data_IF_197512084781
#
_entry.id   IF_197512084781
#
_cell.length_a   1.000
_cell.length_b   1.000
_cell.length_c   1.000
_cell.angle_alpha   90.00
_cell.angle_beta   90.00
_cell.angle_gamma   90.00
#
_symmetry.space_group_name_H-M   'P 1'
#
loop_
_entity.id
_entity.type
_entity.pdbx_description
1 polymer ?
#
# COMPACT_ATOMS: atom_id res chain seq x y z
N UNK A 1 -9.42 0.42 -23.56
CA UNK A 1 -8.72 1.30 -22.62
C UNK A 1 -9.17 1.65 -20.99
N UNK A 2 -9.51 0.27 -20.48
CA UNK A 2 -10.39 0.42 -19.41
C UNK A 2 -9.85 1.11 -17.88
N UNK A 3 -9.88 1.72 -17.40
CA UNK A 3 -10.02 2.79 -16.85
C UNK A 3 -9.73 2.05 -15.15
N UNK A 4 -8.15 1.23 -15.31
CA UNK A 4 -8.06 0.34 -13.90
C UNK A 4 -7.40 2.17 -13.02
N UNK A 5 -7.63 1.92 -12.03
CA UNK A 5 -7.72 3.24 -10.89
C UNK A 5 -6.52 3.26 -10.56
N UNK A 6 -5.36 4.40 -10.19
CA UNK A 6 -4.36 4.65 -9.96
C UNK A 6 -3.73 4.36 -8.44
N UNK A 7 -3.42 3.62 -7.91
CA UNK A 7 -2.88 3.31 -6.77
C UNK A 7 -1.65 3.87 -6.70
N UNK A 8 -1.55 4.77 -5.42
CA UNK A 8 -0.61 5.57 -5.19
C UNK A 8 0.59 4.76 -4.36
N UNK A 9 1.38 4.69 -4.44
CA UNK A 9 2.79 3.71 -3.96
C UNK A 9 3.15 5.13 -2.87
N UNK A 10 2.98 5.43 -1.56
CA UNK A 10 4.04 6.08 -0.89
C UNK A 10 4.99 5.47 -0.38
N UNK A 11 6.34 5.49 -0.02
CA UNK A 11 7.33 5.14 0.82
C UNK A 11 7.21 5.06 2.19
N UNK A 12 7.58 4.51 3.06
CA UNK A 12 7.68 4.08 4.44
C UNK A 12 8.63 4.90 5.27
N UNK A 13 9.73 4.95 4.06
CA UNK A 13 10.68 5.76 4.98
C UNK A 13 10.32 7.34 4.75
N UNK A 14 9.67 8.13 3.75
CA UNK A 14 9.25 9.47 4.04
C UNK A 14 9.26 9.66 5.45
N UNK A 15 10.36 10.57 5.70
CA UNK A 15 10.44 11.63 6.42
C UNK A 15 8.72 12.28 7.30
N UNK A 16 8.64 11.89 8.29
CA UNK A 16 6.97 11.93 9.30
C UNK A 16 6.29 13.52 8.78
N UNK A 17 7.50 14.50 8.21
CA UNK A 17 6.65 15.89 8.17
C UNK A 17 6.12 16.39 6.43
N UNK A 18 6.13 15.23 5.69
CA UNK A 18 6.21 14.98 3.71
C UNK A 18 4.27 13.99 4.20
N UNK A 19 4.40 13.57 5.45
CA UNK A 19 3.44 12.62 5.90
C UNK A 19 1.98 13.46 6.45
N UNK A 20 2.80 14.49 6.63
CA UNK A 20 1.61 15.56 7.36
C UNK A 20 0.32 15.91 6.93
N UNK A 21 0.61 15.93 5.38
CA UNK A 21 -0.37 16.25 3.74
C UNK A 21 -1.60 15.45 4.04
N UNK A 22 -1.35 14.40 4.64
CA UNK A 22 -2.64 13.34 4.05
C UNK A 22 -3.39 13.26 5.91
N UNK A 23 -4.34 13.82 5.82
CA UNK A 23 -5.18 13.93 7.04
C UNK A 23 -6.28 12.24 6.89
N UNK A 24 -5.80 11.41 5.86
CA UNK A 24 -6.70 10.38 5.73
C UNK A 24 -6.08 8.70 6.68
N UNK A 25 -7.34 8.35 7.27
CA UNK A 25 -6.74 6.98 7.93
C UNK A 25 -6.32 6.42 7.22
N UNK A 26 -5.10 5.32 7.33
CA UNK A 26 -4.51 4.95 7.30
C UNK A 26 -4.35 3.21 7.85
N UNK A 27 -5.20 2.19 7.35
CA UNK A 27 -4.48 0.63 7.89
C UNK A 27 -3.30 -0.29 7.96
N UNK A 28 -2.81 -0.14 9.20
CA UNK A 28 -1.33 -1.15 9.47
C UNK A 28 -2.05 -2.14 10.10
N UNK A 29 -1.75 -3.66 9.33
CA UNK A 29 -2.34 -4.73 9.71
C UNK A 29 -0.76 -5.31 11.14
N UNK A 30 -1.13 -5.83 11.91
CA UNK A 30 0.59 -5.96 12.79
C UNK A 30 -0.04 -7.50 13.50
N UNK A 31 0.87 -8.35 12.60
CA UNK A 31 0.70 -9.47 12.26
C UNK A 31 2.19 -10.00 11.97
N UNK A 32 2.51 -11.62 12.51
CA UNK A 32 3.20 -12.35 12.04
C UNK A 32 2.99 -13.33 10.32
N UNK A 33 1.75 -12.83 9.98
CA UNK A 33 0.76 -13.65 8.81
C UNK A 33 1.67 -13.17 7.32
N UNK A 34 2.47 -14.31 7.31
CA UNK A 34 3.57 -13.79 5.59
C UNK A 34 2.15 -14.11 4.44
N UNK A 35 2.05 -12.79 3.66
CA UNK A 35 1.29 -12.73 2.11
C UNK A 35 1.78 -13.15 1.15
N UNK A 36 3.62 -13.95 1.61
CA UNK A 36 3.91 -13.92 0.16
C UNK A 36 3.50 -15.07 -1.05
N UNK A 37 3.21 -14.33 -2.53
CA UNK A 37 2.79 -15.16 -3.10
C UNK A 37 1.49 -15.54 -3.18
N UNK A 38 0.67 -14.87 -2.52
CA UNK A 38 -0.85 -15.48 -1.88
C UNK A 38 -1.86 -14.35 -3.06
N UNK A 39 -2.69 -15.30 -3.28
CA UNK A 39 -3.76 -14.69 -4.25
C UNK A 39 -4.46 -13.11 -3.80
N UNK A 40 -5.04 -12.17 -4.83
CA UNK A 40 -5.36 -11.22 -4.32
C UNK A 40 -7.14 -11.41 -3.20
N UNK A 41 -7.25 -12.37 -3.74
CA UNK A 41 -8.46 -13.03 -2.48
C UNK A 41 -7.97 -13.02 -1.76
N UNK A 42 -6.74 -13.27 -0.50
CA UNK A 42 -6.31 -13.66 0.77
C UNK A 42 -5.95 -12.05 0.90
N UNK A 43 -5.66 -11.07 0.18
CA UNK A 43 -5.13 -9.80 0.43
C UNK A 43 -6.65 -9.04 0.58
N UNK A 44 -7.61 -9.35 -0.09
CA UNK A 44 -8.70 -8.97 0.14
C UNK A 44 -9.39 -9.33 1.31
N UNK A 45 -9.02 -10.63 1.66
CA UNK A 45 -10.09 -10.96 3.19
C UNK A 45 -9.03 -10.16 4.53
N UNK A 46 -7.86 -10.10 4.27
CA UNK A 46 -6.86 -9.57 5.17
C UNK A 46 -7.36 -8.13 5.57
N UNK A 47 -6.95 -7.40 4.17
CA UNK A 47 -6.82 -5.57 4.41
C UNK A 47 -8.39 -5.06 4.44
N UNK A 48 -9.23 -5.60 3.44
CA UNK A 48 -10.88 -5.26 3.49
C UNK A 48 -11.50 -5.76 4.56
N UNK A 49 -11.29 -6.44 5.29
CA UNK A 49 -11.81 -7.61 6.73
C UNK A 49 -11.19 -6.47 7.47
N UNK A 50 -9.65 -6.06 8.00
CA UNK A 50 -9.70 -5.03 8.51
C UNK A 50 -10.17 -3.83 8.65
N UNK A 51 -10.37 -3.07 7.06
CA UNK A 51 -10.69 -1.87 6.69
C UNK A 51 -12.42 -1.91 7.65
N UNK A 52 -13.16 -2.88 7.51
CA UNK A 52 -14.44 -2.60 8.04
C UNK A 52 -14.72 -3.48 9.74
N UNK A 53 -13.73 -3.89 10.13
CA UNK A 53 -13.65 -3.75 11.70
C UNK A 53 -13.08 -2.63 12.35
N UNK A 54 -12.33 -2.00 11.54
CA UNK A 54 -11.86 -0.07 12.20
C UNK A 54 -12.99 0.57 12.12
N UNK A 55 -13.62 0.71 10.77
CA UNK A 55 -14.58 1.29 10.49
C UNK A 55 -16.05 1.28 11.65
N UNK A 56 -16.10 -0.38 12.17
CA UNK A 56 -16.99 -0.58 12.87
C UNK A 56 -16.55 0.04 14.41
N UNK A 57 -15.62 -0.40 14.93
CA UNK A 57 -15.16 -0.51 16.44
C UNK A 57 -14.41 0.98 16.48
N UNK A 58 -14.11 1.96 15.04
CA UNK A 58 -13.46 3.35 15.58
C UNK A 58 -14.18 4.28 15.27
N UNK A 59 -15.73 3.66 15.07
CA UNK A 59 -16.56 4.63 14.62
C UNK A 59 -16.58 5.65 13.55
N UNK A 60 -15.54 4.73 12.80
CA UNK A 60 -15.28 5.56 10.98
C UNK A 60 -16.09 5.14 10.19
N UNK A 61 -16.09 6.22 8.95
CA UNK A 61 -16.71 5.53 7.32
C UNK A 61 -15.90 4.76 6.83
N UNK A 62 -16.56 4.13 6.55
CA UNK A 62 -15.43 2.86 5.73
C UNK A 62 -15.09 3.26 4.65
N UNK A 63 -15.19 4.27 4.08
CA UNK A 63 -15.21 5.34 3.00
C UNK A 63 -13.88 6.02 2.88
N UNK A 64 -13.89 6.10 4.37
CA UNK A 64 -12.54 7.30 4.81
C UNK A 64 -11.45 6.36 4.83
N UNK A 65 -11.68 5.25 4.74
CA UNK A 65 -10.02 4.47 5.49
C UNK A 65 -9.69 4.10 3.90
N UNK A 66 -9.09 4.74 3.42
CA UNK A 66 -8.39 4.79 1.79
C UNK A 66 -6.92 4.63 1.87
N UNK A 67 -6.34 4.52 2.93
CA UNK A 67 -4.53 3.84 2.37
C UNK A 67 -4.64 2.61 3.17
N UNK A 68 -3.70 2.01 2.74
CA UNK A 68 -3.27 0.55 3.58
C UNK A 68 -1.34 0.45 3.45
N UNK A 69 -0.88 -0.60 4.95
CA UNK A 69 0.16 -0.98 5.04
C UNK A 69 0.18 -2.45 5.11
N UNK A 70 0.90 -3.02 4.33
CA UNK A 70 1.18 -4.46 4.71
C UNK A 70 2.36 -4.83 5.92
N UNK A 71 1.82 -5.71 5.98
CA UNK A 71 2.67 -6.08 7.91
C UNK A 71 3.96 -6.07 7.53
N UNK A 72 5.01 -5.62 8.22
CA UNK A 72 6.35 -6.34 7.91
C UNK A 72 6.96 -5.23 6.68
N UNK A 73 6.36 -4.31 6.03
CA UNK A 73 6.55 -3.99 4.59
C UNK A 73 6.60 -5.36 3.78
N UNK A 74 6.63 -5.99 3.66
CA UNK A 74 6.53 -7.74 2.60
C UNK A 74 5.60 -7.00 1.61
N UNK A 75 5.90 -6.93 0.27
CA UNK A 75 4.77 -6.83 -0.92
C UNK A 75 4.44 -8.35 -1.04
N UNK A 76 3.12 -7.52 -1.78
CA UNK A 76 2.77 -9.02 -2.26
C UNK A 76 2.48 -9.11 -3.78
N UNK A 77 2.98 -8.09 -4.44
CA UNK A 77 3.23 -8.09 -5.94
C UNK A 77 2.35 -7.52 -6.54
N UNK A 78 1.81 -7.83 -7.47
CA UNK A 78 0.38 -7.35 -8.48
C UNK A 78 -0.70 -8.37 -7.90
N UNK A 79 -0.96 -9.26 -7.09
CA UNK A 79 -1.99 -9.29 -6.60
C UNK A 79 -2.26 -8.23 -5.46
N UNK A 80 -1.24 -7.74 -4.69
CA UNK A 80 -1.29 -6.58 -3.43
C UNK A 80 -2.39 -5.60 -4.24
N UNK A 81 -1.80 -5.00 -5.06
CA UNK A 81 -2.46 -3.53 -6.25
C UNK A 81 -3.63 -4.24 -6.48
N UNK A 82 -3.61 -4.95 -7.15
CA UNK A 82 -5.15 -5.67 -7.96
C UNK A 82 -5.86 -5.86 -6.81
N UNK A 83 -5.83 -6.36 -5.79
CA UNK A 83 -6.96 -6.00 -4.69
C UNK A 83 -7.15 -4.96 -4.64
N UNK A 84 -6.09 -4.17 -4.02
CA UNK A 84 -5.83 -2.74 -3.79
C UNK A 84 -7.11 -1.80 -4.75
N UNK A 85 -7.36 -1.89 -6.10
CA UNK A 85 -7.33 -1.39 -7.37
C UNK A 85 -9.64 -2.19 -7.18
N UNK A 86 -9.60 -3.30 -6.67
CA UNK A 86 -10.94 -3.81 -6.65
C UNK A 86 -11.38 -3.50 -5.25
N UNK A 87 -11.19 -3.38 -4.48
CA UNK A 87 -11.37 -3.02 -3.07
C UNK A 87 -11.28 -1.74 -2.94
N UNK A 88 -11.29 -0.34 -3.47
CA UNK A 88 -11.06 0.83 -3.63
C UNK A 88 -10.20 1.96 -2.81
N UNK A 89 -8.99 1.07 -2.39
CA UNK A 89 -7.60 1.67 -1.62
C UNK A 89 -7.06 2.54 -2.74
N UNK A 90 -6.91 3.66 -1.78
CA UNK A 90 -6.26 5.12 -3.04
C UNK A 90 -4.46 4.76 -3.37
N UNK A 91 -4.10 4.54 -2.09
CA UNK A 91 -2.43 3.94 -1.36
C UNK A 91 -2.11 3.49 -0.78
N UNK A 92 -1.11 2.60 -1.21
CA UNK A 92 -0.23 2.03 -0.34
C UNK A 92 1.01 2.39 0.01
N UNK A 93 1.62 2.24 1.46
CA UNK A 93 2.59 2.79 2.01
C UNK A 93 3.66 1.37 2.28
N UNK A 94 4.10 0.63 2.02
CA UNK A 94 4.63 -0.70 2.51
C UNK A 94 5.76 -0.53 1.67
N UNK A 95 5.90 0.02 0.20
CA UNK A 95 7.22 0.10 -0.61
C UNK A 95 8.39 0.82 0.30
N UNK A 96 9.53 -0.18 0.63
CA UNK A 96 10.72 0.66 1.02
C UNK A 96 11.64 1.16 0.02
N UNK A 97 11.89 2.32 -0.26
CA UNK A 97 13.11 2.55 -1.12
C UNK A 97 14.09 3.38 -0.07
N UNK A 98 15.10 2.98 -1.07
CA UNK A 98 16.71 3.49 -0.68
C UNK A 98 16.85 4.33 -1.86
N UNK A 99 17.25 5.83 -1.94
CA UNK A 99 17.66 6.67 -2.47
C UNK A 99 19.59 6.42 -1.94
N UNK A 100 19.81 5.78 -1.54
CA UNK A 100 21.31 5.88 -0.88
C UNK A 100 21.66 7.06 -0.20
N UNK A 101 22.58 6.97 -0.11
CA UNK A 101 23.49 8.43 1.22
C UNK A 101 23.22 9.50 0.82
N UNK A 102 23.62 9.94 -0.08
CA UNK A 102 23.37 11.00 -1.01
C UNK A 102 22.30 11.30 -2.11
N UNK A 103 21.45 10.21 -2.01
CA UNK A 103 20.47 10.09 -3.20
C UNK A 103 19.26 11.07 -2.85
N UNK A 104 18.68 11.58 -3.29
CA UNK A 104 17.34 12.66 -3.30
C UNK A 104 16.02 11.81 -3.50
N UNK A 105 15.71 12.24 -1.87
CA UNK A 105 13.88 11.22 -1.91
C UNK A 105 13.28 11.13 -3.41
N UNK A 106 12.68 10.10 -3.42
CA UNK A 106 11.62 9.89 -4.32
C UNK A 106 9.78 10.97 -3.43
N UNK A 107 9.33 11.14 -4.64
CA UNK A 107 8.18 11.69 -4.75
C UNK A 107 7.22 10.59 -5.29
N UNK A 108 5.99 10.53 -4.15
CA UNK A 108 4.62 9.27 -4.27
C UNK A 108 4.59 9.15 -6.04
N UNK A 109 4.72 8.49 -6.33
CA UNK A 109 4.32 8.11 -7.74
C UNK A 109 2.92 6.81 -7.71
N UNK A 110 2.50 6.55 -8.73
CA UNK A 110 1.73 5.95 -8.94
C UNK A 110 1.83 4.47 -9.56
N UNK A 111 1.22 3.42 -9.77
CA UNK A 111 1.79 2.61 -10.27
C UNK A 111 1.39 2.24 -11.72
N UNK A 112 0.99 3.12 -12.23
CA UNK A 112 0.45 3.76 -13.71
C UNK A 112 1.90 2.86 -14.68
N UNK A 113 2.96 2.94 -14.26
CA UNK A 113 4.37 2.43 -15.13
C UNK A 113 5.25 1.54 -13.78
N UNK A 114 6.43 1.40 -14.41
CA UNK A 114 7.25 0.32 -13.61
C UNK A 114 7.99 1.36 -12.72
N UNK A 115 8.04 0.96 -11.58
CA UNK A 115 8.77 1.86 -10.48
C UNK A 115 10.18 2.59 -10.85
N UNK A 116 10.62 3.31 -10.73
CA UNK A 116 12.25 3.92 -11.07
C UNK A 116 12.94 3.52 -10.45
N UNK A 117 13.04 3.25 -9.49
CA UNK A 117 13.97 2.51 -8.11
C UNK A 117 14.07 0.93 -8.12
N UNK A 118 15.10 0.63 -7.44
CA UNK A 118 15.43 -1.03 -7.55
C UNK A 118 14.66 -1.22 -6.36
N UNK A 119 13.47 -2.13 -6.80
CA UNK A 119 12.61 -2.97 -5.41
C UNK A 119 13.68 -4.00 -5.34
N UNK A 120 13.83 -3.77 -3.89
CA UNK A 120 14.27 -5.68 -3.82
C UNK A 120 14.01 -6.32 -2.86
N UNK A 121 12.18 -6.60 -2.54
CA UNK A 121 11.58 -7.46 -1.78
C UNK A 121 11.27 -8.35 -2.92
N UNK A 122 11.17 -9.53 -2.45
CA UNK A 122 10.93 -10.78 -3.28
C UNK A 122 10.04 -10.75 -4.56
N UNK A 123 9.04 -9.72 -3.80
CA UNK A 123 7.09 -9.43 -4.59
C UNK A 123 7.39 -7.95 -5.16
N UNK A 124 7.91 -7.51 -5.79
CA UNK A 124 7.96 -6.50 -6.23
C UNK A 124 6.96 -6.24 -7.29
N UNK A 125 6.01 -5.12 -7.59
CA UNK A 125 5.10 -4.71 -8.73
C UNK A 125 5.60 -4.82 -10.08
N UNK A 126 5.06 -5.13 -10.97
CA UNK A 126 5.42 -5.28 -12.32
C UNK A 126 4.57 -4.55 -13.18
N UNK A 127 3.88 -4.77 -12.92
CA UNK A 127 2.56 -4.14 -13.97
C UNK A 127 2.42 -2.55 -13.81
#
# INVERSE_FOLDING_TARGET
>A
MDGQRRIMAKFANANEEEIVGMRAPQLVLGGDEQFDGTDANRWLNEMDGQRRIMAKFANANEEEIVGMRAPQLVLGGDEQFDMMARAGFLYDNSMSVNPGVNGEPYWPQTLDYTVPWACYDAQCPTS
#
